data_IF_600584909731
#
_entry.id   IF_600584909731
#
_cell.length_a   1.000
_cell.length_b   1.000
_cell.length_c   1.000
_cell.angle_alpha   90.00
_cell.angle_beta   90.00
_cell.angle_gamma   90.00
#
_symmetry.space_group_name_H-M   'P 1'
#
loop_
_entity.id
_entity.type
_entity.pdbx_description
1 polymer ?
#
# COMPACT_ATOMS: atom_id res chain seq x y z
N UNK A 1 14.73 6.08 3.25
CA UNK A 1 16.03 7.32 2.82
C UNK A 1 16.50 6.94 4.03
N UNK A 2 18.22 6.73 4.09
CA UNK A 2 18.67 6.61 5.37
C UNK A 2 19.51 8.35 5.72
N UNK A 3 20.03 8.93 6.83
CA UNK A 3 20.09 10.20 7.07
C UNK A 3 21.54 10.92 5.96
N UNK A 4 22.53 9.88 5.85
CA UNK A 4 23.51 10.24 4.78
C UNK A 4 22.77 10.37 3.34
N UNK A 5 22.15 9.70 3.33
CA UNK A 5 21.16 9.75 1.87
C UNK A 5 20.59 11.20 1.54
N UNK A 6 20.03 11.60 3.12
CA UNK A 6 19.00 12.89 2.88
C UNK A 6 20.55 14.36 2.89
N UNK A 7 21.63 13.74 3.75
CA UNK A 7 22.56 15.46 3.66
C UNK A 7 22.92 15.70 2.52
N UNK A 8 23.21 14.41 1.42
CA UNK A 8 23.06 14.29 -0.18
C UNK A 8 22.71 15.26 -1.15
N UNK A 9 21.14 15.45 -0.69
CA UNK A 9 20.43 16.26 -1.41
C UNK A 9 20.58 17.76 -1.23
N UNK A 10 20.36 18.80 -2.16
CA UNK A 10 20.60 19.97 -2.29
C UNK A 10 19.27 20.23 -1.17
N UNK A 11 19.47 21.42 -1.03
CA UNK A 11 18.74 22.65 0.50
C UNK A 11 17.10 21.90 0.30
N UNK A 12 16.76 22.45 -1.18
CA UNK A 12 15.58 22.64 -2.02
C UNK A 12 14.87 20.95 -1.48
N UNK A 13 15.23 20.13 -1.45
CA UNK A 13 14.98 18.56 -1.54
C UNK A 13 14.71 17.97 -0.09
N UNK A 14 16.00 18.62 0.64
CA UNK A 14 15.67 18.47 1.89
C UNK A 14 14.67 19.17 3.01
N UNK A 15 14.24 19.79 2.15
CA UNK A 15 13.48 20.91 2.74
C UNK A 15 11.82 20.31 2.72
N UNK A 16 11.70 19.82 1.60
CA UNK A 16 10.72 19.02 1.03
C UNK A 16 10.42 18.01 1.65
N UNK A 17 11.66 17.28 2.21
CA UNK A 17 11.66 15.63 2.93
C UNK A 17 11.49 15.89 3.97
N UNK A 18 11.94 17.25 4.80
CA UNK A 18 11.54 17.61 6.19
C UNK A 18 9.58 17.68 6.42
N UNK A 19 9.03 18.63 5.59
CA UNK A 19 7.93 19.05 5.51
C UNK A 19 7.26 17.86 5.54
N UNK A 20 7.36 16.87 4.36
CA UNK A 20 6.72 15.46 4.47
C UNK A 20 7.13 14.60 5.71
N UNK A 21 8.19 14.50 6.01
CA UNK A 21 8.54 13.79 7.67
C UNK A 21 7.74 14.37 8.26
N UNK A 22 7.36 15.54 8.81
CA UNK A 22 6.56 16.14 9.71
C UNK A 22 5.20 15.71 9.61
N UNK A 23 4.69 15.63 8.24
CA UNK A 23 3.26 15.59 7.30
C UNK A 23 3.11 14.16 7.99
N UNK A 24 3.37 12.95 8.17
CA UNK A 24 3.66 11.67 8.27
C UNK A 24 3.87 11.44 9.82
N UNK A 25 4.20 12.05 10.37
CA UNK A 25 4.02 12.22 12.00
C UNK A 25 2.57 12.97 12.73
N UNK A 26 2.06 13.80 11.79
CA UNK A 26 0.66 13.81 12.23
C UNK A 26 -0.54 12.85 11.63
N UNK A 27 -0.13 11.61 10.92
CA UNK A 27 -0.61 11.08 10.49
C UNK A 27 -0.76 9.77 11.30
N UNK A 28 -1.86 9.63 12.56
CA UNK A 28 -2.01 8.31 13.30
C UNK A 28 -1.58 6.95 13.01
N UNK A 29 -0.82 6.61 13.32
CA UNK A 29 0.44 5.34 13.36
C UNK A 29 -0.69 4.27 12.56
N UNK A 30 -1.91 3.83 13.53
CA UNK A 30 -3.11 3.06 12.85
C UNK A 30 -3.36 3.83 11.27
N UNK A 31 -3.16 4.24 11.12
CA UNK A 31 -3.98 4.86 9.77
C UNK A 31 -2.74 4.96 8.86
N UNK A 32 -1.57 4.48 9.16
CA UNK A 32 0.19 4.56 8.10
C UNK A 32 0.00 3.14 8.57
N UNK A 33 -0.35 2.33 9.57
CA UNK A 33 -0.43 0.54 9.24
C UNK A 33 -1.38 0.19 7.70
N UNK A 34 -2.74 1.04 8.43
CA UNK A 34 -3.81 0.58 7.41
C UNK A 34 -3.28 0.70 6.09
N UNK A 35 -2.73 1.89 5.65
CA UNK A 35 -2.01 1.87 4.26
C UNK A 35 -1.11 1.08 3.80
N UNK A 36 0.00 0.88 4.81
CA UNK A 36 0.65 0.17 4.63
C UNK A 36 0.31 -1.29 4.27
N UNK A 37 -0.48 -1.89 5.00
CA UNK A 37 -1.38 -3.07 4.66
C UNK A 37 -1.94 -3.42 3.43
N UNK A 38 -2.72 -2.51 3.37
CA UNK A 38 -3.47 -2.29 1.76
C UNK A 38 -2.59 -2.35 0.68
N UNK A 39 -1.40 -1.57 0.54
CA UNK A 39 -0.36 -2.06 -0.30
C UNK A 39 0.14 -3.17 -0.46
N UNK A 40 0.25 -3.73 0.87
CA UNK A 40 0.99 -4.83 0.36
C UNK A 40 0.18 -6.18 0.08
N UNK A 41 -1.47 -5.86 0.72
CA UNK A 41 -2.30 -6.77 0.19
C UNK A 41 -2.75 -6.83 -1.29
N UNK A 42 -2.62 -5.80 -2.21
CA UNK A 42 -2.39 -5.01 -3.57
C UNK A 42 -1.30 -6.03 -4.44
N UNK A 43 -0.33 -5.72 -3.29
CA UNK A 43 0.93 -6.11 -4.61
C UNK A 43 0.67 -8.28 -3.94
N UNK A 44 0.18 -8.39 -2.85
CA UNK A 44 -0.40 -10.08 -3.27
C UNK A 44 -1.22 -10.50 -4.39
N UNK A 45 -1.90 -9.61 -4.45
CA UNK A 45 -3.20 -9.93 -5.08
C UNK A 45 -2.76 -10.04 -6.22
N UNK A 46 -2.16 -8.60 -7.19
CA UNK A 46 -1.38 -8.64 -8.55
C UNK A 46 -0.37 -10.16 -8.75
N UNK A 47 -0.04 -10.54 -7.91
CA UNK A 47 1.23 -11.59 -8.16
C UNK A 47 0.35 -13.01 -8.08
N UNK A 48 -0.72 -12.50 -7.79
CA UNK A 48 -2.03 -14.03 -8.23
C UNK A 48 -2.77 -14.84 -6.83
N UNK A 49 -1.89 -14.16 -5.42
CA UNK A 49 -2.45 -14.86 -4.87
C UNK A 49 -4.07 -14.37 -4.68
N UNK A 50 -5.13 -15.46 -4.46
CA UNK A 50 -5.93 -15.45 -3.92
C UNK A 50 -6.03 -14.44 -2.47
N UNK A 51 -7.39 -14.48 -2.32
CA UNK A 51 -8.20 -13.69 -1.19
C UNK A 51 -7.95 -14.12 0.16
N UNK A 52 -7.82 -15.44 0.61
CA UNK A 52 -7.13 -16.07 2.15
C UNK A 52 -5.87 -16.61 1.52
N UNK A 53 -5.30 -16.62 0.74
CA UNK A 53 -3.86 -16.40 0.72
C UNK A 53 -3.02 -15.16 0.83
N UNK A 54 -3.95 -14.36 0.60
CA UNK A 54 -3.30 -13.11 0.79
C UNK A 54 -3.68 -12.60 2.31
N UNK A 55 -5.08 -13.13 2.95
CA UNK A 55 -5.16 -12.52 4.44
C UNK A 55 -4.19 -13.36 4.88
N UNK A 56 -4.26 -14.43 5.02
CA UNK A 56 -3.32 -15.43 5.78
C UNK A 56 -1.54 -14.66 5.79
N UNK A 57 -1.08 -14.26 4.64
CA UNK A 57 0.55 -13.53 4.56
C UNK A 57 0.66 -12.77 5.33
N UNK A 58 -0.69 -11.67 5.26
CA UNK A 58 -0.66 -10.34 6.20
C UNK A 58 -0.68 -11.22 7.94
N UNK A 59 -1.45 -11.68 8.03
CA UNK A 59 -1.20 -12.59 9.81
C UNK A 59 -0.08 -13.24 9.64
N UNK A 60 0.54 -13.33 8.60
CA UNK A 60 1.94 -14.06 9.11
C UNK A 60 3.17 -12.94 9.42
N UNK A 61 3.01 -12.10 8.52
CA UNK A 61 3.64 -10.34 8.86
C UNK A 61 2.96 -10.10 9.66
N UNK A 62 2.47 -10.42 10.79
CA UNK A 62 2.24 -10.03 12.45
C UNK A 62 0.76 -8.63 12.38
N UNK A 63 0.34 -8.08 10.95
CA UNK A 63 -0.87 -7.50 11.13
C UNK A 63 -1.69 -8.45 11.89
N UNK A 64 -2.70 -7.07 12.77
CA UNK A 64 -4.12 -7.53 13.20
C UNK A 64 -5.18 -8.45 12.42
N UNK A 65 -5.89 -9.20 12.36
CA UNK A 65 -6.86 -9.82 11.84
C UNK A 65 -8.18 -8.99 11.04
N UNK A 66 -7.89 -8.38 11.99
CA UNK A 66 -9.11 -7.28 11.25
C UNK A 66 -8.63 -6.44 10.30
N UNK A 67 -7.71 -6.18 10.48
CA UNK A 67 -6.92 -5.10 9.58
C UNK A 67 -6.26 -6.24 8.21
N UNK A 68 -5.75 -7.18 8.37
CA UNK A 68 -5.97 -8.54 7.83
C UNK A 68 -7.24 -9.08 7.01
N UNK A 69 -8.09 -8.87 6.42
CA UNK A 69 -9.23 -9.30 6.55
C UNK A 69 -9.95 -7.86 5.64
N UNK A 70 -9.84 -6.67 6.08
CA UNK A 70 -10.02 -5.84 5.69
C UNK A 70 -9.03 -5.05 4.19
N UNK A 71 -7.47 -5.22 4.58
CA UNK A 71 -6.99 -4.97 3.39
C UNK A 71 -6.59 -6.00 2.00
N UNK A 72 -7.15 -7.54 2.78
CA UNK A 72 -7.22 -8.85 1.40
C UNK A 72 -8.84 -8.27 0.78
N UNK A 73 -9.45 -7.67 1.70
CA UNK A 73 -11.01 -7.36 0.77
C UNK A 73 -10.79 -6.40 0.21
N UNK A 74 -10.53 -5.48 0.45
CA UNK A 74 -9.82 -4.04 -0.58
C UNK A 74 -9.03 -4.27 -1.30
N UNK A 75 -8.18 -4.91 -1.20
CA UNK A 75 -6.76 -5.44 -2.90
C UNK A 75 -7.94 -6.35 -3.52
N UNK A 76 -8.83 -7.29 -3.33
CA UNK A 76 -9.06 -7.98 -4.07
C UNK A 76 -10.40 -7.31 -5.05
N UNK A 77 -11.35 -6.55 -4.15
CA UNK A 77 -11.88 -5.62 -5.01
C UNK A 77 -11.30 -4.60 -6.16
N UNK A 78 -10.68 -3.87 -5.73
CA UNK A 78 -9.17 -3.32 -6.71
C UNK A 78 -9.27 -3.85 -7.54
N UNK A 79 -8.56 -5.03 -7.82
CA UNK A 79 -8.21 -6.06 -9.07
C UNK A 79 -9.20 -6.29 -9.37
N UNK A 80 -10.30 -6.68 -9.19
CA UNK A 80 -11.24 -7.25 -9.72
C UNK A 80 -11.75 -6.17 -10.56
N UNK A 81 -11.97 -4.76 -10.59
CA UNK A 81 -12.04 -3.36 -10.79
C UNK A 81 -11.66 -3.13 -11.51
N UNK A 82 -9.90 -3.51 -11.96
CA UNK A 82 -8.96 -3.04 -13.00
C UNK A 82 -9.22 -4.14 -13.90
N UNK A 83 -9.00 -5.43 -13.98
CA UNK A 83 -9.48 -6.23 -14.71
C UNK A 83 -10.65 -6.26 -15.39
N UNK A 84 -12.04 -5.83 -15.04
CA UNK A 84 -13.04 -5.61 -15.44
C UNK A 84 -12.81 -4.29 -16.29
N UNK A 85 -11.85 -3.51 -15.60
CA UNK A 85 -12.13 -2.31 -16.66
C UNK A 85 -11.25 -2.54 -17.94
N UNK A 86 -10.47 -3.59 -17.82
CA UNK A 86 -9.27 -3.76 -18.66
C UNK A 86 -10.03 -4.60 -19.85
N UNK A 87 -10.93 -5.34 -19.54
CA UNK A 87 -12.01 -6.14 -20.55
C UNK A 87 -12.59 -4.81 -21.39
N UNK A 88 -13.28 -3.93 -20.35
CA UNK A 88 -13.75 -2.80 -20.93
C UNK A 88 -12.99 -1.78 -22.00
N UNK A 89 -11.91 -1.73 -21.27
CA UNK A 89 -10.89 -0.70 -22.55
C UNK A 89 -10.46 -1.72 -23.75
N UNK A 90 -10.03 -2.87 -23.28
CA UNK A 90 -10.22 -3.79 -24.53
C UNK A 90 -10.73 -4.11 -25.89
N UNK A 91 -12.73 -3.74 -25.27
CA UNK A 91 -13.26 -3.61 -26.41
C UNK A 91 -13.86 -2.29 -26.98
N UNK A 92 -13.15 -1.64 -26.58
CA UNK A 92 -13.62 0.11 -26.88
C UNK A 92 -12.65 0.11 -28.76
N UNK A 93 -13.29 0.33 -29.61
CA UNK A 93 -12.78 0.17 -30.98
C UNK A 93 -11.52 1.50 -31.38
#
# INVERSE_FOLDING_TARGET
>A
LNRRQVERLPTMLRDAHKRWQEEQLRIPAVEGLRRRSRRLALSLVELGEDLEATERQLHRWKFHPALAYESAQWAWRRHREACGAVDEEALAP
#
